data_IF_300895513253
#
_entry.id   IF_300895513253
#
_cell.length_a   1.000
_cell.length_b   1.000
_cell.length_c   1.000
_cell.angle_alpha   90.00
_cell.angle_beta   90.00
_cell.angle_gamma   90.00
#
_symmetry.space_group_name_H-M   'P 1'
#
loop_
_entity.id
_entity.type
_entity.pdbx_description
1 polymer ?
#
# COMPACT_ATOMS: atom_id res chain seq x y z
N UNK A 1 12.39 -10.03 -2.49
CA UNK A 1 12.04 -9.13 -3.46
C UNK A 1 13.04 -8.21 -4.00
N UNK A 2 14.02 -7.42 -2.45
CA UNK A 2 14.91 -5.86 -2.74
C UNK A 2 16.26 -6.70 -3.73
N UNK A 3 17.10 -7.64 -3.06
CA UNK A 3 18.26 -8.00 -3.85
C UNK A 3 18.02 -8.15 -5.32
N UNK A 4 16.87 -9.01 -5.68
CA UNK A 4 16.19 -9.03 -7.20
C UNK A 4 16.31 -7.56 -8.33
N UNK A 5 15.74 -6.97 -7.39
CA UNK A 5 15.64 -5.59 -8.14
C UNK A 5 16.93 -4.89 -8.45
N UNK A 6 17.75 -4.76 -7.47
CA UNK A 6 18.92 -4.00 -6.84
C UNK A 6 19.99 -4.31 -8.30
N UNK A 7 20.31 -6.05 -8.05
CA UNK A 7 20.75 -6.95 -9.28
C UNK A 7 20.11 -6.60 -10.68
N UNK A 8 19.17 -6.27 -10.73
CA UNK A 8 18.55 -5.91 -12.17
C UNK A 8 19.09 -4.49 -13.11
N UNK A 9 19.28 -3.74 -11.33
CA UNK A 9 19.81 -2.30 -11.83
C UNK A 9 21.19 -2.26 -12.01
N UNK A 10 22.08 -3.70 -11.93
CA UNK A 10 23.65 -3.89 -11.84
C UNK A 10 24.14 -2.76 -10.67
N UNK A 11 23.61 -2.66 -9.46
CA UNK A 11 23.98 -1.50 -8.60
C UNK A 11 24.72 -2.79 -7.17
N UNK A 12 25.72 -2.39 -6.80
CA UNK A 12 26.52 -2.87 -5.90
C UNK A 12 25.60 -2.31 -4.32
N UNK A 13 25.18 -3.22 -3.43
CA UNK A 13 24.84 -2.78 -2.19
C UNK A 13 25.01 -1.09 -1.85
N UNK A 14 26.26 -0.39 -1.65
CA UNK A 14 26.76 0.89 -1.73
C UNK A 14 25.93 1.42 -2.79
N UNK A 15 26.38 1.10 -3.66
CA UNK A 15 25.69 2.30 -4.99
C UNK A 15 24.24 2.36 -4.94
N UNK A 16 23.24 1.29 -4.21
CA UNK A 16 22.01 1.50 -4.41
C UNK A 16 21.35 2.11 -2.62
N UNK A 17 22.12 1.97 -1.77
CA UNK A 17 22.60 2.70 -0.38
C UNK A 17 22.55 4.40 -0.67
N UNK A 18 23.43 4.65 -2.11
CA UNK A 18 23.85 6.25 -1.92
C UNK A 18 22.28 6.52 -3.11
N UNK A 19 22.36 6.16 -3.70
CA UNK A 19 21.07 6.47 -4.69
C UNK A 19 19.75 6.34 -3.66
N UNK A 20 19.57 5.93 -3.04
CA UNK A 20 18.31 5.58 -1.84
C UNK A 20 18.20 6.97 -0.68
N UNK A 21 19.28 7.21 -0.52
CA UNK A 21 19.57 8.33 0.52
C UNK A 21 19.86 7.37 1.81
N UNK A 22 19.87 6.11 1.96
CA UNK A 22 19.64 5.48 2.98
C UNK A 22 21.11 5.08 3.66
N UNK A 23 21.80 4.45 4.83
CA UNK A 23 22.65 3.99 5.19
C UNK A 23 23.26 2.36 4.19
N UNK A 24 24.27 2.22 4.01
CA UNK A 24 24.20 1.16 3.06
C UNK A 24 23.88 -0.43 4.28
N UNK A 25 24.36 -0.28 5.70
CA UNK A 25 23.96 -1.60 6.55
C UNK A 25 22.18 -1.70 6.50
N UNK A 26 21.30 -0.51 6.18
CA UNK A 26 19.96 -0.85 6.01
C UNK A 26 19.92 -1.76 4.92
N UNK A 27 20.35 -1.51 4.06
CA UNK A 27 20.45 -2.27 2.33
C UNK A 27 20.63 -4.07 2.80
N UNK A 28 21.73 -3.89 3.42
CA UNK A 28 22.44 -5.13 3.81
C UNK A 28 22.02 -6.06 4.39
N UNK A 29 20.59 -5.49 5.78
CA UNK A 29 19.97 -5.95 6.67
C UNK A 29 18.96 -6.60 5.86
N UNK A 30 17.92 -5.86 5.06
CA UNK A 30 16.86 -6.09 4.36
C UNK A 30 17.08 -7.11 3.48
N UNK A 31 18.45 -7.05 2.62
CA UNK A 31 18.62 -8.21 1.71
C UNK A 31 18.77 -9.64 2.34
N UNK A 32 19.22 -9.76 3.83
CA UNK A 32 19.75 -10.74 4.48
C UNK A 32 18.24 -11.24 5.39
N UNK A 33 17.31 -10.22 5.51
CA UNK A 33 16.17 -10.53 6.56
C UNK A 33 16.95 -9.89 7.79
N UNK A 34 17.85 -9.37 8.64
CA UNK A 34 17.95 -8.90 9.69
C UNK A 34 17.14 -7.81 10.04
N UNK A 35 16.55 -7.00 9.16
CA UNK A 35 15.54 -5.69 10.09
C UNK A 35 15.12 -5.05 8.76
N UNK A 36 13.58 -5.17 9.62
CA UNK A 36 12.99 -4.64 9.03
C UNK A 36 12.55 -3.08 8.40
N UNK A 37 12.48 -2.84 7.77
CA UNK A 37 12.50 -1.59 7.20
C UNK A 37 10.75 -0.47 7.59
N UNK A 38 10.94 0.82 7.97
CA UNK A 38 9.46 1.38 7.80
C UNK A 38 9.57 1.45 6.43
N UNK A 39 8.33 2.46 6.54
CA UNK A 39 7.76 2.61 5.20
C UNK A 39 8.41 3.73 4.36
N UNK A 40 9.06 4.76 5.36
CA UNK A 40 9.80 5.94 4.48
C UNK A 40 11.00 5.42 3.99
N UNK A 41 11.95 4.35 4.42
CA UNK A 41 12.57 3.91 4.19
C UNK A 41 12.23 2.93 2.99
N UNK A 42 11.62 2.08 2.89
CA UNK A 42 11.16 1.50 1.70
C UNK A 42 11.30 2.18 0.38
N UNK A 43 10.30 3.46 0.43
CA UNK A 43 10.17 4.81 -0.29
C UNK A 43 11.31 5.08 -0.63
N UNK A 44 12.24 5.27 -0.09
CA UNK A 44 13.35 5.85 -0.27
C UNK A 44 14.53 4.93 -1.20
N UNK A 45 13.95 3.68 -0.88
CA UNK A 45 14.51 2.53 -1.57
C UNK A 45 13.96 2.21 -3.10
N UNK A 46 12.79 2.69 -2.64
CA UNK A 46 11.95 2.32 -4.02
C UNK A 46 12.44 3.64 -5.16
N UNK A 47 12.55 4.55 -4.61
CA UNK A 47 13.04 6.02 -5.64
C UNK A 47 14.99 5.74 -6.03
N UNK A 48 15.64 5.21 -5.04
CA UNK A 48 16.59 4.80 -5.60
C UNK A 48 16.81 3.85 -6.25
N UNK A 49 15.90 2.97 -6.40
CA UNK A 49 15.88 1.90 -7.24
C UNK A 49 15.14 2.19 -8.63
N UNK A 50 14.82 3.37 -8.63
CA UNK A 50 14.06 3.53 -9.71
C UNK A 50 13.02 3.21 -10.20
N UNK A 51 12.10 2.66 -9.75
CA UNK A 51 10.91 1.60 -10.30
C UNK A 51 9.74 2.71 -10.76
N UNK A 52 9.45 2.33 -11.57
CA UNK A 52 8.12 2.74 -11.67
C UNK A 52 6.79 2.64 -11.16
N UNK A 53 5.74 3.47 -10.85
CA UNK A 53 4.49 3.44 -10.46
C UNK A 53 4.10 1.92 -9.66
N UNK A 54 3.84 1.14 -10.59
CA UNK A 54 3.64 -0.44 -10.28
C UNK A 54 4.62 -1.10 -10.05
N UNK A 55 5.68 -1.31 -10.28
CA UNK A 55 6.88 -2.10 -9.66
C UNK A 55 7.21 -1.10 -7.76
N UNK A 56 6.90 -0.12 -8.02
CA UNK A 56 6.94 0.67 -6.91
C UNK A 56 6.26 0.17 -5.77
N UNK A 57 4.46 0.14 -6.17
CA UNK A 57 3.45 -0.14 -5.25
C UNK A 57 3.83 -1.27 -4.88
N UNK A 58 4.28 -2.50 -5.60
CA UNK A 58 4.35 -3.88 -5.49
C UNK A 58 5.64 -4.07 -4.58
N UNK A 59 6.96 -3.49 -4.74
CA UNK A 59 7.59 -3.30 -3.78
C UNK A 59 7.39 -2.82 -2.65
N UNK A 60 6.87 -1.58 -2.43
CA UNK A 60 6.38 -1.00 -0.78
C UNK A 60 5.15 -2.12 -0.11
N UNK A 61 4.71 -2.71 -0.73
CA UNK A 61 3.48 -3.97 -0.67
C UNK A 61 4.11 -4.97 0.17
N UNK A 62 4.86 -5.67 -0.95
CA UNK A 62 5.66 -6.74 -0.18
C UNK A 62 6.47 -6.27 1.34
N UNK A 63 6.86 -5.30 1.22
CA UNK A 63 7.63 -4.53 2.68
C UNK A 63 6.94 -4.27 3.80
N UNK A 64 6.12 -3.64 3.43
CA UNK A 64 5.29 -3.46 4.28
C UNK A 64 4.23 -4.38 5.44
N UNK A 65 4.12 -5.43 4.85
CA UNK A 65 3.73 -6.88 5.86
C UNK A 65 4.62 -7.11 6.82
N UNK A 66 5.89 -6.48 6.48
CA UNK A 66 6.77 -6.45 7.87
C UNK A 66 7.38 -5.96 9.04
N UNK A 67 6.55 -4.17 8.70
CA UNK A 67 6.51 -3.10 9.66
C UNK A 67 5.15 -3.38 10.42
N UNK A 68 5.73 -3.26 12.08
CA UNK A 68 4.69 -3.18 12.74
C UNK A 68 4.29 -1.87 13.10
N UNK A 69 4.58 -1.04 12.67
CA UNK A 69 4.09 0.31 13.17
C UNK A 69 3.79 1.17 12.32
N UNK A 70 4.07 1.23 10.62
CA UNK A 70 3.55 1.56 9.37
C UNK A 70 2.73 0.84 8.83
N UNK A 71 1.40 0.63 9.01
CA UNK A 71 0.24 -0.35 8.36
C UNK A 71 0.11 0.42 6.85
N UNK A 72 0.10 1.85 6.34
CA UNK A 72 -0.96 2.61 5.53
C UNK A 72 0.68 3.07 4.62
N UNK A 73 0.57 3.08 3.19
CA UNK A 73 1.35 3.46 2.59
C UNK A 73 1.93 5.29 2.67
N UNK A 74 2.65 5.31 2.12
CA UNK A 74 3.22 7.23 1.90
C UNK A 74 1.94 7.67 1.23
N UNK A 75 1.35 9.04 1.83
CA UNK A 75 0.86 9.67 0.62
C UNK A 75 -0.89 9.15 0.90
N UNK A 76 -0.65 8.12 1.54
CA UNK A 76 -2.32 7.10 1.79
C UNK A 76 -2.67 8.23 3.27
N UNK A 77 -2.00 8.28 4.08
CA UNK A 77 -2.04 8.57 5.51
C UNK A 77 -3.21 10.12 5.42
N UNK A 78 -3.18 10.78 4.86
CA UNK A 78 -4.35 11.94 4.69
C UNK A 78 -5.69 11.41 3.98
N UNK A 79 -5.70 10.41 3.87
CA UNK A 79 -7.50 9.80 3.55
C UNK A 79 -8.24 9.94 4.76
N UNK A 80 -9.36 9.85 4.68
CA UNK A 80 -10.44 9.98 5.65
C UNK A 80 -10.29 8.73 6.37
N UNK A 81 -10.31 8.06 8.41
CA UNK A 81 -10.39 6.70 8.38
C UNK A 81 -10.73 6.32 8.09
N UNK A 82 -12.56 6.37 7.77
CA UNK A 82 -13.54 5.60 7.67
C UNK A 82 -13.11 5.18 6.33
N UNK A 83 -12.17 5.14 5.77
CA UNK A 83 -11.96 4.72 4.43
C UNK A 83 -11.11 3.43 4.41
N UNK A 84 -10.15 3.05 5.21
CA UNK A 84 -8.91 2.13 5.46
C UNK A 84 -9.80 1.57 6.62
N UNK A 85 -10.84 1.56 8.01
CA UNK A 85 -11.49 0.69 8.50
C UNK A 85 -12.52 -0.14 7.63
N UNK A 86 -13.13 0.57 6.56
CA UNK A 86 -14.42 -0.16 5.87
C UNK A 86 -14.62 -1.31 5.54
N UNK A 87 -12.98 -1.71 4.78
CA UNK A 87 -12.78 -3.16 4.22
C UNK A 87 -12.80 -3.89 5.55
N UNK A 88 -12.00 -3.76 6.27
CA UNK A 88 -11.46 -4.62 7.39
C UNK A 88 -13.48 -4.83 8.26
N UNK A 89 -14.11 -3.56 8.48
CA UNK A 89 -15.22 -3.76 9.06
C UNK A 89 -16.81 -4.66 8.18
N UNK A 90 -16.26 -4.09 6.55
CA UNK A 90 -17.18 -5.64 5.77
C UNK A 90 -16.56 -6.99 5.92
N UNK A 91 -15.53 -7.38 5.66
CA UNK A 91 -15.20 -8.81 6.02
C UNK A 91 -15.47 -9.24 6.99
N UNK A 92 -15.50 -9.05 8.20
CA UNK A 92 -15.81 -9.24 9.28
C UNK A 92 -17.57 -9.35 10.17
N UNK A 93 -18.45 -7.93 8.98
CA UNK A 93 -19.78 -8.64 9.03
C UNK A 93 -20.40 -9.76 8.17
N UNK A 94 -19.31 -9.92 6.90
CA UNK A 94 -19.78 -11.43 6.35
C UNK A 94 -19.18 -12.84 6.80
N UNK A 95 -18.80 -12.53 8.23
CA UNK A 95 -18.09 -13.45 9.09
C UNK A 95 -17.05 -13.92 8.63
N UNK A 96 -16.02 -13.36 7.80
CA UNK A 96 -14.57 -13.89 7.97
C UNK A 96 -13.53 -12.65 8.69
N UNK A 97 -12.88 -13.42 9.81
CA UNK A 97 -12.18 -13.19 10.33
C UNK A 97 -10.39 -12.94 9.76
N UNK A 98 -9.96 -12.19 10.87
CA UNK A 98 -8.05 -11.97 10.50
C UNK A 98 -7.89 -13.42 10.33
N UNK A 99 -8.34 -14.38 11.37
CA UNK A 99 -7.69 -15.59 11.49
C UNK A 99 -8.04 -16.80 10.46
N UNK A 100 -9.02 -16.21 9.85
CA UNK A 100 -9.40 -17.19 8.54
C UNK A 100 -8.62 -17.09 7.07
N UNK A 101 -7.53 -15.75 7.28
CA UNK A 101 -7.26 -15.38 6.11
C UNK A 101 -5.63 -15.81 5.89
N UNK A 102 -5.10 -17.04 4.88
CA UNK A 102 -4.06 -17.24 4.59
C UNK A 102 -3.37 -16.30 3.69
N UNK A 103 -2.89 -15.83 2.68
CA UNK A 103 -2.44 -14.98 1.87
C UNK A 103 -3.59 -14.16 1.30
N UNK A 104 -2.91 -12.45 0.78
CA UNK A 104 -3.49 -11.70 0.53
C UNK A 104 -2.79 -11.11 -1.01
N UNK A 105 -3.67 -11.17 -1.94
CA UNK A 105 -2.80 -10.81 -3.50
C UNK A 105 -3.51 -8.86 -3.60
N UNK A 106 -2.30 -8.20 -3.15
CA UNK A 106 -3.00 -7.00 -4.12
C UNK A 106 -3.18 -6.34 -5.66
N UNK A 107 -4.14 -5.59 -5.85
CA UNK A 107 -4.54 -5.48 -7.14
C UNK A 107 -2.63 -4.29 -7.71
N UNK A 108 -2.75 -4.89 -8.89
CA UNK A 108 -0.79 -4.52 -9.22
C UNK A 108 -1.59 -3.47 -10.34
N UNK A 109 -2.06 -3.72 -11.04
CA UNK A 109 -2.99 -2.59 -11.66
C UNK A 109 -4.38 -1.90 -11.75
N UNK A 110 -4.88 -1.18 -12.30
CA UNK A 110 -6.08 -0.57 -12.12
C UNK A 110 -6.84 -1.51 -12.75
N UNK A 111 -8.04 -1.75 -12.05
CA UNK A 111 -9.54 -2.61 -12.64
C UNK A 111 -8.82 -4.42 -12.11
N UNK A 112 -7.48 -4.35 -11.33
CA UNK A 112 -7.42 -5.89 -10.97
C UNK A 112 -7.63 -5.95 -9.86
N UNK A 113 -8.68 -7.71 -9.41
CA UNK A 113 -9.10 -7.71 -8.03
C UNK A 113 -8.01 -7.16 -6.77
N UNK A 114 -8.24 -7.29 -5.72
CA UNK A 114 -8.11 -7.86 -4.74
C UNK A 114 -8.34 -8.92 -4.21
N UNK A 115 -7.12 -10.22 -4.37
CA UNK A 115 -7.86 -11.45 -3.79
C UNK A 115 -7.35 -11.76 -2.40
N UNK A 116 -8.14 -12.43 -1.67
CA UNK A 116 -8.24 -13.03 -0.44
C UNK A 116 -8.34 -14.61 -0.22
N UNK A 117 -7.61 -15.11 0.18
CA UNK A 117 -7.20 -16.63 0.02
C UNK A 117 -7.22 -16.97 1.50
N UNK A 118 -8.50 -17.86 1.80
CA UNK A 118 -8.77 -17.93 3.46
C UNK A 118 -8.23 -19.63 3.28
N UNK A 119 -7.62 -20.04 4.43
CA UNK A 119 -7.76 -21.21 5.10
C UNK A 119 -8.29 -22.25 4.83
N UNK A 120 -9.59 -22.70 4.88
CA UNK A 120 -10.69 -23.14 4.15
C UNK A 120 -10.13 -23.39 2.40
N UNK A 121 -9.41 -22.90 1.80
CA UNK A 121 -9.93 -22.89 -0.10
C UNK A 121 -10.25 -21.70 -0.57
N UNK A 122 -11.34 -20.96 0.26
CA UNK A 122 -12.19 -20.29 -0.49
C UNK A 122 -11.21 -19.52 -0.63
N UNK A 123 -11.76 -18.39 -1.83
CA UNK A 123 -11.07 -17.46 -2.51
C UNK A 123 -11.96 -16.46 -2.35
N UNK A 124 -11.87 -14.75 -2.66
CA UNK A 124 -12.24 -13.99 -2.24
C UNK A 124 -11.99 -12.78 -3.06
N UNK A 125 -12.55 -12.49 -4.12
CA UNK A 125 -12.22 -11.45 -5.36
C UNK A 125 -12.98 -10.54 -5.39
N UNK A 126 -12.13 -9.14 -4.73
CA UNK A 126 -12.72 -8.05 -4.63
C UNK A 126 -12.19 -6.84 -5.77
N UNK A 127 -13.36 -6.14 -6.33
CA UNK A 127 -13.05 -5.02 -7.64
C UNK A 127 -13.28 -3.78 -6.94
N UNK A 128 -13.06 -3.43 -7.04
CA UNK A 128 -13.10 -1.62 -6.52
C UNK A 128 -13.91 -0.80 -7.86
N UNK A 129 -14.88 -0.33 -8.00
CA UNK A 129 -15.06 0.78 -8.73
C UNK A 129 -16.01 1.96 -8.78
N UNK A 130 -15.56 3.25 -9.04
CA UNK A 130 -16.09 4.23 -8.82
C UNK A 130 -17.04 5.16 -9.90
N UNK A 131 -18.22 5.72 -9.23
CA UNK A 131 -19.43 5.88 -10.06
C UNK A 131 -19.27 7.73 -9.49
N UNK A 132 -18.70 8.67 -9.78
CA UNK A 132 -18.68 9.66 -10.32
C UNK A 132 -20.00 10.45 -10.32
N UNK A 133 -20.57 11.30 -9.34
CA UNK A 133 -21.82 11.73 -9.89
C UNK A 133 -21.60 13.33 -9.40
N UNK A 134 -21.80 14.48 -10.28
CA UNK A 134 -21.76 16.07 -10.13
C UNK A 134 -22.87 16.07 -9.35
N UNK A 135 -23.05 16.36 -8.14
CA UNK A 135 -23.98 17.02 -7.31
C UNK A 135 -24.27 18.08 -8.01
N UNK A 136 -25.79 18.08 -7.81
CA UNK A 136 -26.30 19.32 -8.74
C UNK A 136 -26.56 20.40 -7.56
N UNK A 137 -26.58 21.36 -7.25
CA UNK A 137 -26.22 22.94 -6.52
C UNK A 137 -26.42 23.08 -5.08
N UNK A 138 -25.48 23.26 -4.67
CA UNK A 138 -25.54 23.91 -3.34
C UNK A 138 -27.10 24.85 -2.96
N UNK A 139 -27.24 24.46 -1.50
CA UNK A 139 -28.78 25.45 -1.23
C UNK A 139 -28.26 26.26 -1.34
N UNK A 140 -29.45 27.50 -2.11
CA UNK A 140 -29.39 29.04 -1.98
C UNK A 140 -29.54 29.72 -0.42
N UNK A 141 -28.35 30.59 -0.57
CA UNK A 141 -28.66 31.15 0.47
C UNK A 141 -29.66 31.90 0.34
N UNK A 142 -30.61 31.79 0.82
CA UNK A 142 -32.49 32.67 1.18
C UNK A 142 -31.39 33.79 1.71
N UNK A 143 -31.34 34.79 1.25
CA UNK A 143 -31.32 36.27 2.33
C UNK A 143 -32.77 36.59 3.02
N UNK A 144 -32.23 36.30 4.17
CA UNK A 144 -33.69 37.19 4.78
C UNK A 144 -32.76 39.03 4.84
N UNK A 145 -32.53 39.53 4.24
CA UNK A 145 -33.36 40.74 4.36
C UNK A 145 -34.69 41.26 4.31
N UNK A 146 -35.22 42.56 5.47
CA UNK A 146 -35.99 42.85 5.94
C UNK A 146 -36.91 42.18 7.00
N UNK A 147 -36.56 42.97 8.36
CA UNK A 147 -37.81 44.30 9.32
C UNK A 147 -36.80 44.35 10.07
#
# INVERSE_FOLDING_TARGET
VLKKERKLRGFTQGQLAKESGVATSIVNDLENGIRHAGIKSLAKIAKGLGLNEERKLSFLLAGIVFSKRDQVLPDLDNYHPVLYNFLPYSLRRQGISPEEINEVFPPTTAGAPLEIHLKNGTLISMKIAFKLTTSAKSPTSKGDGDE
#
